data_IF_192578515459
#
_entry.id   IF_192578515459
#
_cell.length_a   1.000
_cell.length_b   1.000
_cell.length_c   1.000
_cell.angle_alpha   90.00
_cell.angle_beta   90.00
_cell.angle_gamma   90.00
#
_symmetry.space_group_name_H-M   'P 1'
#
loop_
_entity.id
_entity.type
_entity.pdbx_description
1 polymer ?
#
# COMPACT_ATOMS: atom_id res chain seq x y z
N UNK A 1 -11.12 3.62 13.34
CA UNK A 1 -11.36 4.32 12.12
C UNK A 1 -10.74 3.00 11.74
N UNK A 2 -11.43 2.92 10.78
CA UNK A 2 -10.63 1.65 10.12
C UNK A 2 -8.70 1.05 10.02
N UNK A 3 -7.95 2.14 9.59
CA UNK A 3 -6.64 2.27 9.56
C UNK A 3 -6.56 1.80 11.24
N UNK A 4 -6.53 2.63 11.87
CA UNK A 4 -6.48 2.40 13.12
C UNK A 4 -6.42 0.94 13.87
N UNK A 5 -7.48 0.13 13.61
CA UNK A 5 -7.49 -0.81 13.91
C UNK A 5 -6.87 -1.95 13.01
N UNK A 6 -5.78 -1.50 12.36
CA UNK A 6 -5.01 -2.63 11.49
C UNK A 6 -3.92 -2.01 11.54
N UNK A 7 -3.44 -0.42 12.05
CA UNK A 7 -1.70 -0.47 12.01
C UNK A 7 -0.88 -1.49 12.43
N UNK A 8 0.06 -2.00 12.13
CA UNK A 8 1.03 -2.39 13.35
C UNK A 8 2.36 -1.73 13.26
N UNK A 9 3.04 -1.61 14.22
CA UNK A 9 4.52 -0.48 13.72
C UNK A 9 5.46 -1.66 13.34
N UNK A 10 6.37 -1.14 12.51
CA UNK A 10 7.10 -2.09 12.05
C UNK A 10 6.68 -2.98 10.70
N UNK A 11 5.52 -3.00 10.24
CA UNK A 11 5.25 -3.45 9.20
C UNK A 11 6.11 -3.23 7.79
N UNK A 12 6.19 -4.41 6.99
CA UNK A 12 6.60 -4.43 5.96
C UNK A 12 5.97 -3.42 4.83
N UNK A 13 6.74 -3.20 3.63
CA UNK A 13 5.72 -2.40 2.87
C UNK A 13 4.67 -2.95 2.28
N UNK A 14 4.86 -4.42 1.67
CA UNK A 14 3.38 -5.17 1.33
C UNK A 14 2.77 -5.13 1.96
N UNK A 15 2.73 -5.34 3.52
CA UNK A 15 1.65 -5.81 4.20
C UNK A 15 1.36 -4.03 4.71
N UNK A 16 1.69 -3.00 4.79
CA UNK A 16 1.07 -1.82 4.89
C UNK A 16 0.62 -1.31 3.72
N UNK A 17 0.87 -1.98 2.60
CA UNK A 17 -0.18 -1.73 1.30
C UNK A 17 -1.19 -2.56 1.18
N UNK A 18 -1.14 -3.59 1.46
CA UNK A 18 -2.91 -4.70 1.91
C UNK A 18 -3.35 -4.09 3.08
N UNK A 19 -2.75 -3.29 3.97
CA UNK A 19 -4.11 -3.00 5.23
C UNK A 19 -4.48 -1.67 4.61
N UNK A 20 -3.48 -1.15 4.02
CA UNK A 20 -4.66 0.35 2.99
C UNK A 20 -5.54 -0.07 1.87
N UNK A 21 -5.29 -0.73 1.68
CA UNK A 21 -6.01 -1.89 0.57
C UNK A 21 -7.38 -2.05 1.33
N UNK A 22 -7.15 -2.37 2.41
CA UNK A 22 -7.91 -2.99 2.62
C UNK A 22 -9.12 -2.32 3.41
N UNK A 23 -8.58 -1.21 4.15
CA UNK A 23 -9.27 -0.27 4.89
C UNK A 23 -9.97 0.98 3.77
N UNK A 24 -9.63 0.93 2.39
CA UNK A 24 -10.55 1.55 1.60
C UNK A 24 -11.42 0.62 0.59
N UNK A 25 -11.07 -0.89 0.56
CA UNK A 25 -12.00 -1.60 0.19
C UNK A 25 -13.08 -2.45 0.25
N UNK A 26 -13.42 -1.62 1.89
CA UNK A 26 -14.49 -2.14 2.36
C UNK A 26 -16.13 -2.44 2.18
N UNK A 27 -15.94 -1.93 0.80
CA UNK A 27 -17.02 -2.74 0.11
C UNK A 27 -16.98 -4.05 -0.59
N UNK A 28 -18.22 -4.54 -0.81
CA UNK A 28 -18.57 -5.58 -1.28
C UNK A 28 -17.54 -5.95 -2.50
N UNK A 29 -17.20 -4.64 -3.44
CA UNK A 29 -16.23 -4.85 -4.21
C UNK A 29 -14.64 -4.56 -3.87
N UNK A 30 -13.47 -5.75 -4.12
CA UNK A 30 -12.44 -4.86 -3.90
C UNK A 30 -11.87 -4.16 -5.20
N UNK A 31 -11.20 -3.27 -4.87
CA UNK A 31 -10.76 -1.77 -5.64
C UNK A 31 -9.35 -3.12 -6.42
N UNK A 32 -9.43 -2.89 -8.28
CA UNK A 32 -8.57 -3.48 -8.58
C UNK A 32 -6.74 -2.99 -8.30
N UNK A 33 -5.46 -2.63 -8.94
CA UNK A 33 -4.19 -2.80 -9.17
C UNK A 33 -4.64 -1.74 -9.83
N UNK A 34 -5.00 -2.20 -10.94
CA UNK A 34 -5.12 -1.09 -12.08
C UNK A 34 -5.44 0.39 -11.77
N UNK A 35 -6.70 0.28 -10.21
CA UNK A 35 -7.25 1.43 -9.82
C UNK A 35 -7.06 2.52 -9.00
N UNK A 36 -5.47 1.75 -8.50
CA UNK A 36 -4.53 2.52 -7.46
C UNK A 36 -3.73 2.98 -7.46
N UNK A 37 -2.96 4.12 -7.16
CA UNK A 37 -1.71 4.77 -7.17
C UNK A 37 -1.54 4.42 -5.97
N UNK A 38 -0.01 4.06 -6.08
CA UNK A 38 0.44 3.65 -4.82
C UNK A 38 2.02 4.80 -4.87
N UNK A 39 1.89 5.49 -4.09
CA UNK A 39 3.67 6.73 -3.69
C UNK A 39 4.32 5.92 -2.30
N UNK A 40 5.67 5.70 -2.53
CA UNK A 40 6.12 5.67 -0.71
C UNK A 40 7.24 6.69 -1.18
N UNK A 41 7.70 6.72 0.78
CA UNK A 41 8.61 7.23 0.89
C UNK A 41 9.46 6.57 1.73
N UNK A 42 11.06 6.43 0.86
CA UNK A 42 11.79 5.16 1.54
C UNK A 42 12.91 6.12 2.44
N UNK A 43 13.02 6.20 3.62
CA UNK A 43 14.23 6.27 4.07
C UNK A 43 15.28 5.34 3.29
N UNK A 44 16.06 5.99 2.80
CA UNK A 44 17.51 5.07 2.22
C UNK A 44 18.56 6.33 2.06
N UNK A 45 19.55 6.15 1.65
CA UNK A 45 20.75 6.81 1.61
C UNK A 45 20.74 7.37 -0.31
N UNK A 46 19.74 7.84 -0.85
CA UNK A 46 19.46 8.30 -2.13
C UNK A 46 19.15 9.65 -1.77
N UNK A 47 19.18 10.86 -2.67
CA UNK A 47 18.64 11.55 -2.69
C UNK A 47 17.35 11.73 -3.07
N UNK A 48 16.68 11.12 -3.74
CA UNK A 48 15.02 10.89 -3.84
C UNK A 48 14.66 9.58 -3.09
N UNK A 49 13.83 9.79 -2.08
CA UNK A 49 12.65 9.73 -1.00
C UNK A 49 11.23 8.82 -1.73
N UNK A 50 10.99 10.05 -2.66
CA UNK A 50 9.47 9.40 -3.21
C UNK A 50 9.92 8.64 -4.31
N UNK A 51 8.77 7.60 -4.40
CA UNK A 51 9.32 6.32 -5.50
C UNK A 51 7.63 6.14 -6.03
N UNK A 52 6.73 6.15 -7.02
CA UNK A 52 6.05 5.25 -7.46
C UNK A 52 5.98 4.04 -7.64
N UNK A 53 4.80 3.25 -6.98
CA UNK A 53 5.11 1.49 -7.59
C UNK A 53 4.16 1.10 -8.44
N UNK A 54 4.80 0.54 -9.27
CA UNK A 54 3.92 0.20 -10.65
C UNK A 54 2.77 -0.55 -10.39
N UNK A 55 1.63 -0.92 -11.26
CA UNK A 55 1.10 -1.59 -10.97
C UNK A 55 1.21 -2.93 -11.09
N UNK A 56 2.13 -3.34 -11.60
CA UNK A 56 2.77 -4.97 -11.17
C UNK A 56 3.12 -5.30 -9.90
N UNK A 57 3.91 -4.55 -9.23
CA UNK A 57 4.48 -4.25 -7.85
C UNK A 57 2.81 -4.32 -7.10
N UNK A 58 1.76 -3.34 -7.22
CA UNK A 58 0.81 -3.41 -6.36
C UNK A 58 0.20 -4.57 -6.59
N UNK A 59 0.08 -5.13 -7.68
CA UNK A 59 -0.89 -6.34 -8.05
C UNK A 59 0.07 -7.31 -7.32
N UNK A 60 1.42 -7.82 -7.24
CA UNK A 60 1.97 -8.72 -6.27
C UNK A 60 1.58 -8.51 -4.70
N UNK A 61 1.99 -7.11 -4.21
CA UNK A 61 1.56 -6.90 -2.82
C UNK A 61 0.20 -7.12 -2.19
N UNK A 62 -1.20 -7.66 -2.97
CA UNK A 62 -2.60 -7.46 -3.37
C UNK A 62 -2.60 -9.09 -3.08
N UNK A 63 -1.99 -9.84 -3.52
CA UNK A 63 -1.94 -11.16 -3.64
C UNK A 63 -1.42 -11.87 -2.39
#
# INVERSE_FOLDING_TARGET
>A
GRMADRFVAGSTLQDAVKFAHQALSASETPINSSELEVAVLSRNNSRRCFARLSESTINQYLV
#
